data_IF_580885993403
#
_entry.id   IF_580885993403
#
_cell.length_a   1.000
_cell.length_b   1.000
_cell.length_c   1.000
_cell.angle_alpha   90.00
_cell.angle_beta   90.00
_cell.angle_gamma   90.00
#
_symmetry.space_group_name_H-M   'P 1'
#
loop_
_entity.id
_entity.type
_entity.pdbx_description
1 polymer ?
#
# COMPACT_ATOMS: atom_id res chain seq x y z
N UNK A 1 11.77 -5.04 -12.85
CA UNK A 1 10.40 -4.83 -11.38
C UNK A 1 9.29 -5.59 -11.57
N UNK A 2 9.07 -5.91 -10.23
CA UNK A 2 8.54 -7.28 -10.03
C UNK A 2 7.29 -7.75 -9.73
N UNK A 3 6.13 -6.70 -9.85
CA UNK A 3 4.86 -6.67 -9.41
C UNK A 3 3.64 -6.97 -11.00
N UNK A 4 2.82 -7.68 -10.96
CA UNK A 4 1.78 -8.00 -11.74
C UNK A 4 0.58 -7.22 -11.47
N UNK A 5 0.31 -6.50 -12.23
CA UNK A 5 -1.15 -6.13 -12.08
C UNK A 5 -1.99 -6.20 -11.54
N UNK A 6 -2.48 -7.13 -11.01
CA UNK A 6 -3.04 -8.40 -10.15
C UNK A 6 -2.74 -8.17 -8.95
N UNK A 7 -1.52 -7.54 -8.28
CA UNK A 7 -0.78 -8.00 -7.10
C UNK A 7 -1.21 -6.52 -6.66
N UNK A 8 -1.19 -6.64 -5.19
CA UNK A 8 -2.05 -5.18 -4.12
C UNK A 8 -0.85 -4.46 -3.92
N UNK A 9 -1.21 -3.23 -3.33
CA UNK A 9 0.04 -2.25 -2.86
C UNK A 9 -0.35 -1.73 -2.17
N UNK A 10 0.01 -1.39 -0.78
CA UNK A 10 0.01 -0.54 0.06
C UNK A 10 0.74 0.51 0.49
N UNK A 11 0.10 1.17 1.06
CA UNK A 11 0.47 2.90 1.23
C UNK A 11 0.09 3.26 2.52
N UNK A 12 0.94 3.43 3.61
CA UNK A 12 0.58 4.58 4.73
C UNK A 12 0.00 5.67 4.61
N UNK A 13 -0.79 6.40 4.47
CA UNK A 13 -1.23 7.84 4.29
C UNK A 13 -0.55 8.90 4.80
N UNK A 14 0.35 9.32 4.47
CA UNK A 14 0.93 11.05 4.61
C UNK A 14 2.75 10.54 4.97
N UNK A 15 2.75 9.12 4.90
CA UNK A 15 4.25 9.21 4.86
C UNK A 15 4.91 8.27 3.48
N UNK A 16 6.31 8.97 3.39
CA UNK A 16 6.46 8.82 2.10
C UNK A 16 7.39 7.51 2.53
N UNK A 17 7.71 6.67 1.21
CA UNK A 17 8.38 5.31 0.99
C UNK A 17 7.83 4.00 1.90
N UNK A 18 7.05 3.86 2.42
CA UNK A 18 6.61 3.02 2.63
C UNK A 18 5.43 2.21 1.92
N UNK A 19 6.35 1.49 1.03
CA UNK A 19 4.86 0.31 0.09
C UNK A 19 5.06 -1.19 0.53
N UNK A 20 4.53 -2.04 0.49
CA UNK A 20 4.37 -3.52 0.80
C UNK A 20 3.70 -3.78 -0.38
N UNK A 21 4.06 -4.79 -0.83
CA UNK A 21 3.56 -5.16 -2.01
C UNK A 21 3.11 -6.90 -1.78
N UNK A 22 1.94 -7.10 -2.22
CA UNK A 22 1.33 -8.82 -1.85
C UNK A 22 1.39 -9.06 -3.43
N UNK A 23 2.07 -10.18 -3.37
CA UNK A 23 1.90 -10.97 -4.53
C UNK A 23 0.37 -11.56 -4.59
N UNK A 24 -0.55 -11.93 -5.11
CA UNK A 24 -1.86 -12.88 -5.28
C UNK A 24 -1.80 -14.03 -5.98
N UNK A 25 -1.09 -13.67 -7.04
CA UNK A 25 -0.68 -14.86 -8.01
C UNK A 25 -1.95 -15.28 -9.19
N UNK A 26 -2.72 -13.79 -8.48
CA UNK A 26 -4.26 -13.90 -9.50
C UNK A 26 -5.43 -14.48 -8.80
N UNK A 27 -4.74 -14.64 -7.28
CA UNK A 27 -5.92 -15.06 -6.54
C UNK A 27 -6.76 -13.77 -5.12
N UNK A 28 -7.97 -13.90 -5.07
CA UNK A 28 -8.04 -12.82 -3.87
C UNK A 28 -7.66 -13.22 -2.61
N UNK A 29 -7.36 -12.46 -1.74
CA UNK A 29 -6.61 -12.54 -0.76
C UNK A 29 -7.65 -12.35 0.13
N UNK A 30 -7.67 -13.19 1.18
CA UNK A 30 -8.76 -12.79 2.73
C UNK A 30 -8.33 -11.61 3.46
N UNK A 31 -9.16 -11.18 4.23
CA UNK A 31 -9.19 -10.03 4.71
C UNK A 31 -7.98 -9.94 5.99
N UNK A 32 -7.86 -11.37 6.77
CA UNK A 32 -6.58 -11.32 7.84
C UNK A 32 -5.52 -10.86 6.96
N UNK A 33 -5.51 -11.59 5.97
CA UNK A 33 -4.43 -11.13 4.79
C UNK A 33 -3.81 -9.81 4.48
N UNK A 34 -4.70 -9.13 4.23
CA UNK A 34 -4.62 -8.00 3.86
C UNK A 34 -4.36 -7.01 4.90
N UNK A 35 -4.94 -7.04 6.47
CA UNK A 35 -4.74 -6.57 7.09
C UNK A 35 -3.52 -6.22 7.75
N UNK A 36 -2.96 -8.03 7.68
CA UNK A 36 -1.18 -7.77 7.83
C UNK A 36 -0.48 -7.57 6.99
N UNK A 37 -0.44 -7.25 5.98
CA UNK A 37 0.08 -6.30 5.09
C UNK A 37 -0.24 -4.91 5.34
N UNK A 38 -1.49 -4.51 5.49
CA UNK A 38 -1.40 -3.53 6.05
C UNK A 38 -0.54 -2.88 7.46
N UNK A 39 -0.74 -3.65 8.43
CA UNK A 39 0.37 -3.52 9.97
C UNK A 39 1.62 -3.86 9.09
N UNK A 40 2.64 -4.51 8.38
CA UNK A 40 3.62 -4.10 7.73
C UNK A 40 3.91 -2.83 7.41
N UNK A 41 2.97 -2.22 6.38
CA UNK A 41 3.19 -0.56 6.03
C UNK A 41 3.27 0.37 6.69
N UNK A 42 2.36 0.23 8.03
CA UNK A 42 2.82 1.35 8.83
C UNK A 42 4.01 0.58 9.34
N UNK A 43 4.46 -0.74 10.07
CA UNK A 43 5.96 -0.83 10.97
C UNK A 43 6.95 -0.39 9.72
N UNK A 44 6.83 -0.59 8.69
CA UNK A 44 8.18 0.15 7.62
C UNK A 44 8.10 1.13 7.48
N UNK A 45 7.85 2.17 8.30
CA UNK A 45 7.72 4.11 8.10
C UNK A 45 7.53 4.52 9.48
N UNK A 46 7.51 5.98 9.20
CA UNK A 46 7.60 6.70 10.25
C UNK A 46 6.39 6.30 11.47
N UNK A 47 5.22 6.24 10.82
CA UNK A 47 3.98 5.52 11.09
C UNK A 47 4.28 4.63 12.18
N UNK A 48 5.03 3.96 12.12
CA UNK A 48 5.27 2.57 13.51
C UNK A 48 4.57 3.03 14.56
N UNK A 49 4.99 3.80 15.39
CA UNK A 49 4.86 4.63 16.69
C UNK A 49 3.73 5.16 16.32
N UNK A 50 2.72 5.79 15.73
CA UNK A 50 1.35 6.41 15.29
C UNK A 50 0.43 5.19 15.83
N UNK A 51 -0.76 5.69 16.32
CA UNK A 51 -2.15 5.28 15.90
C UNK A 51 -3.04 5.24 15.41
N UNK A 52 -3.77 4.56 15.00
CA UNK A 52 -4.98 4.65 13.97
C UNK A 52 -4.50 4.89 12.67
N UNK A 53 -3.55 4.81 11.71
CA UNK A 53 -2.83 5.32 10.47
C UNK A 53 -3.43 4.52 9.62
N UNK A 54 -4.09 5.30 8.37
CA UNK A 54 -4.76 4.86 7.37
C UNK A 54 -3.95 4.29 6.53
N UNK A 55 -4.14 3.29 6.21
CA UNK A 55 -3.11 2.68 4.95
C UNK A 55 -4.06 2.57 3.70
N UNK A 56 -3.98 3.00 2.60
CA UNK A 56 -4.64 2.48 1.78
C UNK A 56 -4.21 1.49 0.67
N UNK A 57 -4.84 0.56 0.03
CA UNK A 57 -4.11 -0.34 -0.51
C UNK A 57 -5.30 -0.44 -2.14
N UNK A 58 -4.67 -1.20 -3.25
CA UNK A 58 -5.26 -1.02 -4.56
C UNK A 58 -4.57 -2.29 -5.51
N UNK A 59 -4.66 -2.35 -6.49
CA UNK A 59 -4.01 -3.07 -7.21
C UNK A 59 -2.44 -2.45 -7.88
N UNK A 60 -1.72 -2.66 -8.57
CA UNK A 60 -0.79 -2.13 -9.05
C UNK A 60 -1.47 -1.80 -10.17
N UNK A 61 -2.05 -2.21 -11.24
CA UNK A 61 -2.26 -1.37 -12.27
C UNK A 61 -3.02 -0.15 -11.95
N UNK A 62 -2.99 0.24 -10.80
CA UNK A 62 -4.03 1.54 -10.21
C UNK A 62 -3.32 2.51 -9.72
N UNK A 63 -1.88 2.26 -10.06
CA UNK A 63 -0.60 3.08 -8.90
C UNK A 63 0.13 3.83 -10.24
N UNK A 64 0.35 4.72 -10.21
CA UNK A 64 1.29 5.20 -11.33
C UNK A 64 2.01 6.20 -10.77
N UNK A 65 3.09 6.51 -11.60
CA UNK A 65 4.31 7.41 -11.05
C UNK A 65 3.79 8.96 -11.21
N UNK A 66 3.92 9.69 -9.93
CA UNK A 66 3.71 10.72 -10.28
C UNK A 66 4.75 11.75 -11.46
N UNK A 67 4.70 12.82 -12.17
CA UNK A 67 5.23 13.02 -13.25
C UNK A 67 5.57 14.65 -12.92
N UNK A 68 5.45 14.69 -11.30
CA UNK A 68 6.32 16.12 -10.97
C UNK A 68 7.56 15.97 -11.01
N UNK A 69 8.00 14.53 -10.71
CA UNK A 69 9.60 14.17 -10.64
C UNK A 69 9.77 13.94 -9.50
N UNK A 70 9.44 14.45 -8.31
CA UNK A 70 9.31 14.09 -7.30
C UNK A 70 10.01 12.80 -6.83
N UNK A 71 10.63 12.23 -5.80
CA UNK A 71 10.98 10.77 -5.22
C UNK A 71 9.76 10.76 -4.86
N UNK A 72 9.60 9.45 -4.91
CA UNK A 72 8.43 8.46 -4.08
C UNK A 72 6.96 9.36 -4.06
N UNK A 73 6.97 10.11 -4.91
CA UNK A 73 5.13 10.53 -5.26
C UNK A 73 4.87 9.24 -6.02
N UNK A 74 3.10 9.10 -6.08
CA UNK A 74 2.30 7.96 -6.64
C UNK A 74 1.37 8.72 -6.80
N UNK A 75 0.70 8.22 -7.87
CA UNK A 75 -0.87 8.17 -7.37
C UNK A 75 -1.28 7.12 -7.85
N UNK A 76 -2.51 7.45 -7.23
CA UNK A 76 -3.18 5.86 -7.21
C UNK A 76 -4.60 6.05 -7.19
N UNK A 77 -5.62 5.02 -7.62
CA UNK A 77 -7.03 5.15 -7.61
C UNK A 77 -7.71 3.73 -7.21
N UNK A 78 -9.08 4.53 -7.25
CA UNK A 78 -9.74 2.73 -7.00
C UNK A 78 -9.67 2.29 -5.67
N UNK A 79 -8.80 2.67 -4.36
CA UNK A 79 -8.07 2.14 -3.17
C UNK A 79 -9.26 2.14 -2.37
N UNK A 80 -8.71 1.16 -1.40
CA UNK A 80 -9.92 0.89 -0.03
C UNK A 80 -8.66 1.27 0.69
N UNK A 81 -8.85 1.58 2.34
CA UNK A 81 -8.41 2.31 3.32
C UNK A 81 -8.78 1.35 4.28
N UNK A 82 -7.55 1.12 5.43
CA UNK A 82 -7.71 0.61 6.05
C UNK A 82 -6.86 0.87 7.71
N UNK A 83 -7.76 1.02 8.92
CA UNK A 83 -6.90 1.82 10.00
C UNK A 83 -6.49 0.96 10.49
N UNK A 84 -5.16 1.12 10.68
CA UNK A 84 -4.45 -0.25 11.80
C UNK A 84 -4.10 0.82 13.15
N UNK A 85 -5.03 -0.27 14.44
CA UNK A 85 -4.33 0.80 15.99
C UNK A 85 -3.13 0.94 16.08
#
# INVERSE_FOLDING_TARGET
HFADKSDLWFHAQGFHGAHVILKTNGKNPDEDTIFKCAQLAKQNCKAALERNVSVDYTYIKYVKKHHSGKTGMVNYTNYKTIIVP
#
